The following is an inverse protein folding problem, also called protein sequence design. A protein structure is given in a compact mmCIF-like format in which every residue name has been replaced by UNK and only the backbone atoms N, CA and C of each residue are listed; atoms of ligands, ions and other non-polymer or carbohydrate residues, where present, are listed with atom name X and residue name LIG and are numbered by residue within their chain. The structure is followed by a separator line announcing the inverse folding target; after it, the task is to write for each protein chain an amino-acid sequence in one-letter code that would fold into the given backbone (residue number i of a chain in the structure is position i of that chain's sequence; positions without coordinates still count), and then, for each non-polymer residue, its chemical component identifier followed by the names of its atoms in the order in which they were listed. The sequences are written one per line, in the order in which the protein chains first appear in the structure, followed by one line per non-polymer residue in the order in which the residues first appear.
data_IF_534010219814
#
_entry.id   IF_534010219814
#
_cell.length_a   1.000
_cell.length_b   1.000
_cell.length_c   1.000
_cell.angle_alpha   90.00
_cell.angle_beta   90.00
_cell.angle_gamma   90.00
#
_symmetry.space_group_name_H-M   'P 1'
#
loop_
_entity.id
_entity.type
_entity.pdbx_description
1 polymer ?
#
# COMPACT_ATOMS: atom_id res chain seq x y z
N UNK A 1 25.15 -20.91 -7.64
CA UNK A 1 24.92 -19.70 -7.31
C UNK A 1 23.75 -19.19 -8.46
N UNK A 2 22.37 -19.04 -7.88
CA UNK A 2 21.92 -18.61 -8.50
C UNK A 2 20.99 -16.93 -7.59
N UNK A 3 21.13 -16.41 -8.66
CA UNK A 3 20.64 -14.94 -8.41
C UNK A 3 18.89 -14.48 -7.86
N UNK A 4 19.23 -14.53 -6.89
CA UNK A 4 17.45 -14.18 -5.80
C UNK A 4 17.70 -12.73 -5.76
N UNK A 5 17.85 -11.71 -7.00
CA UNK A 5 17.08 -10.54 -6.85
C UNK A 5 15.99 -10.07 -7.58
N UNK A 6 15.52 -10.08 -6.40
CA UNK A 6 13.36 -9.88 -6.83
C UNK A 6 13.51 -8.34 -6.72
N UNK A 7 13.17 -7.76 -7.69
CA UNK A 7 13.15 -6.90 -8.50
C UNK A 7 12.36 -6.09 -7.38
N UNK A 8 12.29 -5.22 -6.54
CA UNK A 8 11.49 -4.33 -5.58
C UNK A 8 10.64 -3.14 -6.84
N UNK A 9 9.20 -4.16 -8.02
CA UNK A 9 8.78 -3.55 -8.28
C UNK A 9 7.12 -3.66 -8.58
N UNK A 10 6.16 -3.12 -8.91
CA UNK A 10 4.47 -3.22 -8.89
C UNK A 10 4.42 -4.59 -9.61
N UNK A 11 3.37 -5.06 -8.94
CA UNK A 11 2.93 -6.19 -9.84
C UNK A 11 1.95 -5.27 -11.18
N UNK A 12 2.08 -6.23 -12.12
CA UNK A 12 1.12 -6.25 -13.18
C UNK A 12 -0.14 -6.33 -13.28
N UNK A 13 -0.73 -7.95 -12.99
CA UNK A 13 -1.91 -8.15 -12.82
C UNK A 13 -3.25 -7.02 -12.14
N UNK A 14 -3.58 -7.31 -13.35
CA UNK A 14 -4.83 -5.63 -12.97
C UNK A 14 -5.79 -6.12 -12.16
N UNK A 15 -6.49 -7.58 -12.42
CA UNK A 15 -7.18 -8.45 -11.31
C UNK A 15 -6.86 -8.10 -9.84
N UNK A 16 -5.33 -8.30 -9.84
CA UNK A 16 -5.06 -7.79 -7.91
C UNK A 16 -5.24 -6.85 -8.15
N UNK A 17 -4.39 -5.64 -8.46
CA UNK A 17 -4.31 -4.80 -8.26
C UNK A 17 -6.01 -4.03 -8.09
N UNK A 18 -7.10 -4.37 -9.04
CA UNK A 18 -7.91 -4.40 -8.63
C UNK A 18 -8.72 -4.32 -7.45
N UNK A 19 -8.43 -5.77 -6.89
CA UNK A 19 -8.54 -6.56 -5.59
C UNK A 19 -8.20 -5.58 -4.39
N UNK A 20 -6.81 -5.70 -4.71
CA UNK A 20 -6.28 -4.36 -3.61
C UNK A 20 -6.78 -3.37 -3.30
N UNK A 21 -7.36 -2.46 -4.65
CA UNK A 21 -8.29 -1.36 -4.14
C UNK A 21 -9.27 -1.12 -3.21
N UNK A 22 -9.94 -2.48 -3.86
CA UNK A 22 -11.37 -2.74 -3.21
C UNK A 22 -11.17 -3.15 -1.78
N UNK A 23 -9.83 -4.17 -1.20
CA UNK A 23 -10.06 -4.17 0.00
C UNK A 23 -9.37 -3.23 1.28
N UNK A 24 -8.29 -2.36 0.29
CA UNK A 24 -7.86 -1.08 1.29
C UNK A 24 -9.34 -0.19 1.13
N UNK A 25 -10.20 0.10 0.37
CA UNK A 25 -11.44 0.45 0.93
C UNK A 25 -12.16 0.00 1.96
N UNK A 26 -12.04 -1.37 2.04
CA UNK A 26 -12.81 -2.06 3.21
C UNK A 26 -11.99 -1.73 4.36
N UNK A 27 -11.05 -2.09 4.52
CA UNK A 27 -9.80 -1.55 5.97
C UNK A 27 -10.55 -0.30 6.38
N UNK A 28 -10.53 0.60 5.59
CA UNK A 28 -10.96 2.34 5.28
C UNK A 28 -11.81 2.59 6.19
N UNK A 29 -12.88 1.76 5.43
CA UNK A 29 -14.58 1.43 6.15
C UNK A 29 -14.56 0.70 7.47
N UNK A 30 -13.83 -0.61 7.82
CA UNK A 30 -13.93 -1.39 8.88
C UNK A 30 -13.41 0.12 9.79
N UNK A 31 -12.31 0.19 9.48
CA UNK A 31 -11.39 0.32 10.65
C UNK A 31 -10.75 1.74 10.72
N UNK A 32 -11.44 3.09 10.38
CA UNK A 32 -10.82 4.20 10.26
C UNK A 32 -9.79 5.00 11.38
N UNK A 33 -9.22 5.61 11.16
CA UNK A 33 -7.96 5.77 12.46
C UNK A 33 -9.15 6.68 13.30
N UNK A 34 -8.91 6.52 14.71
CA UNK A 34 -9.65 7.39 15.72
C UNK A 34 -9.48 8.79 15.98
N UNK A 35 -8.41 9.59 15.08
CA UNK A 35 -8.21 10.70 15.48
C UNK A 35 -7.23 11.58 13.86
N UNK A 36 -7.97 12.12 14.01
CA UNK A 36 -7.28 13.34 12.25
C UNK A 36 -5.76 12.94 12.90
N UNK A 37 -5.18 12.99 11.26
CA UNK A 37 -4.06 12.70 11.42
C UNK A 37 -3.16 11.44 11.78
N UNK A 38 -4.13 10.81 12.47
CA UNK A 38 -3.53 9.59 13.23
C UNK A 38 -3.68 8.51 11.76
N UNK A 39 -2.40 7.30 12.46
CA UNK A 39 -2.74 5.95 11.96
C UNK A 39 -2.99 4.72 12.30
N UNK A 40 -3.38 3.79 12.33
CA UNK A 40 -3.85 2.47 12.59
C UNK A 40 -3.48 1.14 12.00
N UNK A 41 -1.97 0.71 12.46
CA UNK A 41 -1.51 -0.80 12.23
C UNK A 41 -2.68 -1.52 11.98
N UNK A 42 -3.21 -2.71 10.89
CA UNK A 42 -4.25 -3.34 10.97
C UNK A 42 -2.99 -4.86 11.15
N UNK A 43 -3.78 -5.46 12.34
CA UNK A 43 -2.95 -6.66 12.76
C UNK A 43 -2.91 -7.96 11.56
N UNK A 44 -1.75 -8.26 11.43
CA UNK A 44 -1.33 -9.51 10.01
C UNK A 44 -2.56 -10.18 10.13
N UNK A 45 -3.67 -10.70 11.00
CA UNK A 45 -4.27 -12.03 11.06
C UNK A 45 -5.15 -11.25 10.23
N UNK A 46 -5.41 -9.87 10.39
CA UNK A 46 -6.72 -9.22 9.73
C UNK A 46 -6.63 -8.78 7.79
N UNK A 47 -5.40 -9.35 7.58
CA UNK A 47 -4.81 -8.95 5.83
C UNK A 47 -5.89 -9.35 5.39
N UNK A 48 -6.74 -8.60 4.05
CA UNK A 48 -7.32 -8.96 3.78
C UNK A 48 -6.77 -9.91 2.09
N UNK A 49 -7.27 -10.70 1.79
CA UNK A 49 -6.43 -11.88 1.00
C UNK A 49 -5.50 -11.46 -0.32
N UNK A 50 -5.56 -10.39 -1.21
CA UNK A 50 -4.95 -9.42 -1.85
C UNK A 50 -4.05 -8.65 -1.42
N UNK A 51 -4.24 -7.93 -0.80
CA UNK A 51 -3.13 -7.37 0.34
C UNK A 51 -2.25 -8.32 1.20
N UNK A 52 -2.42 -9.08 1.73
CA UNK A 52 -1.59 -10.40 2.09
C UNK A 52 -1.02 -11.07 1.48
N UNK A 53 -1.52 -11.48 -0.22
CA UNK A 53 -0.84 -12.21 -1.23
C UNK A 53 0.24 -10.85 -1.71
N UNK A 54 1.01 -9.77 -1.49
CA UNK A 54 1.58 -8.88 -1.55
C UNK A 54 2.40 -9.29 -0.66
N UNK A 55 2.74 -10.02 0.31
CA UNK A 55 3.20 -10.47 1.75
C UNK A 55 4.06 -9.37 2.59
N UNK A 56 3.38 -8.43 2.26
CA UNK A 56 3.87 -6.97 3.36
C UNK A 56 4.45 -7.37 4.36
N UNK A 57 5.25 -6.23 4.86
CA UNK A 57 6.04 -5.97 5.94
C UNK A 57 5.25 -5.30 7.36
N UNK A 58 4.60 -4.27 6.50
CA UNK A 58 3.49 -3.40 7.03
C UNK A 58 2.20 -3.09 6.26
N UNK A 59 1.16 -3.33 7.13
CA UNK A 59 -0.52 -2.44 6.21
C UNK A 59 -0.93 -1.57 7.92
N UNK A 60 -1.08 -0.42 6.83
CA UNK A 60 -1.41 0.89 7.73
C UNK A 60 -2.39 1.91 7.13
N UNK A 61 -3.67 1.81 8.15
CA UNK A 61 -4.70 2.64 7.79
C UNK A 61 -4.44 4.00 7.98
N UNK A 62 -4.43 4.99 7.11
CA UNK A 62 -4.37 6.51 7.39
C UNK A 62 -5.90 7.27 7.33
N UNK A 63 -6.13 8.36 7.64
CA UNK A 63 -6.81 8.91 7.48
C UNK A 63 -6.72 9.43 5.73
N UNK A 64 -6.32 9.60 5.13
CA UNK A 64 -5.92 9.59 3.56
C UNK A 64 -5.81 8.76 2.89
N UNK A 65 -5.94 7.34 3.45
CA UNK A 65 -5.64 6.00 2.39
C UNK A 65 -4.92 4.98 3.16
N UNK A 66 -4.72 3.84 2.79
CA UNK A 66 -4.17 2.95 2.91
C UNK A 66 -2.76 2.82 2.39
N UNK A 67 -1.74 2.88 3.41
CA UNK A 67 -0.39 2.21 3.17
C UNK A 67 -0.11 0.85 3.48
N UNK A 68 0.95 0.12 2.41
CA UNK A 68 0.73 -1.51 1.91
C UNK A 68 2.14 -1.44 1.84
N UNK A 69 3.35 -1.51 2.97
CA UNK A 69 4.62 -0.99 2.77
C UNK A 69 5.18 -2.92 2.58
N UNK A 70 5.83 -3.13 1.38
CA UNK A 70 5.90 -4.86 0.93
C UNK A 70 7.44 -4.73 1.79
N UNK A 71 8.15 -3.91 1.82
CA UNK A 71 9.80 -4.01 2.00
C UNK A 71 10.14 -2.35 2.93
N UNK A 72 10.77 -2.70 4.48
CA UNK A 72 10.47 -1.52 5.33
C UNK A 72 12.18 -0.90 5.17
N UNK A 73 12.37 -0.21 4.47
CA UNK A 73 13.82 0.69 4.39
C UNK A 73 14.12 1.61 5.16
N UNK A 74 15.09 2.42 5.91
CA UNK A 74 15.12 3.73 6.71
C UNK A 74 15.09 4.76 5.53
N UNK A 75 14.90 4.80 3.97
CA UNK A 75 14.44 5.31 3.12
C UNK A 75 12.97 5.75 2.90
N UNK A 76 11.85 4.74 3.70
CA UNK A 76 11.18 4.82 3.11
C UNK A 76 9.98 3.43 2.50
N UNK A 77 11.02 2.89 1.78
CA UNK A 77 11.04 1.40 1.50
C UNK A 77 10.33 1.76 0.55
N UNK A 78 9.85 0.53 0.35
CA UNK A 78 8.86 -0.13 -0.98
C UNK A 78 7.55 -0.52 -0.75
N UNK A 79 6.44 0.17 -1.46
CA UNK A 79 4.81 -0.29 -0.74
C UNK A 79 3.98 0.35 -2.02
N UNK A 80 2.56 -0.04 -1.87
CA UNK A 80 1.03 0.83 -2.41
C UNK A 80 0.88 1.48 -1.48
N UNK A 81 0.40 2.19 -2.18
CA UNK A 81 -0.66 3.37 -1.56
C UNK A 81 -1.90 2.93 -2.05
N UNK A 82 -2.94 3.29 -1.90
CA UNK A 82 -3.77 3.61 -1.61
C UNK A 82 -5.15 4.66 -1.47
N UNK A 83 -5.32 5.99 -1.80
CA UNK A 83 -5.55 7.17 -1.00
C UNK A 83 -7.13 7.23 -1.64
N UNK A 84 -7.78 7.73 -0.50
CA UNK A 84 -9.56 8.19 -1.53
C UNK A 84 -9.26 9.08 -2.14
N UNK A 85 -8.53 10.66 -2.20
CA UNK A 85 -7.84 11.14 -3.46
C UNK A 85 -6.78 10.89 -3.62
N UNK A 86 -6.21 11.20 -5.12
CA UNK A 86 -4.91 11.19 -5.62
C UNK A 86 -4.14 12.58 -4.76
N UNK A 87 -4.87 13.52 -4.21
CA UNK A 87 -4.37 15.10 -3.86
C UNK A 87 -4.03 14.57 -2.45
N UNK A 88 -4.35 13.25 -1.84
CA UNK A 88 -4.20 12.78 -0.59
C UNK A 88 -2.94 12.32 -0.64
N UNK A 89 -2.56 11.58 -1.30
CA UNK A 89 -0.67 11.05 -1.15
C UNK A 89 0.05 11.97 -0.36
N UNK A 90 0.91 11.49 0.43
CA UNK A 90 1.46 11.30 1.94
C UNK A 90 3.11 11.80 0.72
N UNK A 91 3.43 11.63 -0.38
CA UNK A 91 4.68 12.13 -1.25
C UNK A 91 4.76 12.67 -2.67
N UNK A 92 5.66 13.48 -2.63
CA UNK A 92 5.48 14.52 -4.14
C UNK A 92 5.22 13.17 -5.30
N UNK A 93 4.05 13.84 -6.08
CA UNK A 93 3.75 12.87 -7.50
C UNK A 93 4.67 12.42 -7.88
N UNK A 94 6.69 12.56 -8.12
CA UNK A 94 7.85 12.17 -8.69
C UNK A 94 7.85 10.86 -8.12
N UNK A 95 7.66 10.52 -6.89
CA UNK A 95 7.85 9.25 -6.31
C UNK A 95 7.06 8.11 -6.40
N UNK A 96 5.97 8.31 -7.27
CA UNK A 96 4.84 7.25 -7.55
C UNK A 96 5.07 6.85 -8.92
N UNK A 97 4.20 5.28 -9.35
CA UNK A 97 3.98 5.23 -10.13
C UNK A 97 2.68 4.69 -10.15
N UNK A 98 1.57 5.05 -11.43
CA UNK A 98 0.21 4.27 -10.78
C UNK A 98 -0.16 3.02 -11.81
N UNK A 99 0.16 1.75 -11.03
CA UNK A 99 -0.06 0.46 -11.94
C UNK A 99 -1.40 0.21 -12.28
N UNK A 100 -2.15 0.76 -11.30
CA UNK A 100 -3.69 0.71 -11.94
C UNK A 100 -4.33 2.06 -10.74
N UNK A 101 -5.36 2.41 -11.73
CA UNK A 101 -6.40 3.29 -11.34
C UNK A 101 -6.61 3.29 -9.98
N UNK A 102 -5.74 4.40 -9.37
CA UNK A 102 -6.01 4.25 -7.85
C UNK A 102 -4.95 3.57 -6.79
N UNK A 103 -4.74 3.21 -7.35
CA UNK A 103 -3.46 2.00 -6.65
C UNK A 103 -1.89 2.91 -7.05
N UNK A 104 -1.28 2.97 -6.16
CA UNK A 104 0.24 3.77 -6.54
C UNK A 104 1.40 2.99 -5.81
N UNK A 105 2.04 3.08 -6.85
CA UNK A 105 3.24 1.98 -6.32
C UNK A 105 4.53 3.51 -5.60
N UNK A 106 5.03 3.15 -4.80
CA UNK A 106 6.41 3.40 -4.55
C UNK A 106 7.62 2.70 -4.44
N UNK A 107 8.71 3.78 -4.52
CA UNK A 107 10.07 3.16 -4.30
C UNK A 107 10.77 4.11 -3.32
N UNK A 108 11.68 3.73 -2.68
CA UNK A 108 12.60 4.91 -1.89
C UNK A 108 12.09 6.13 -2.40
N UNK A 109 12.28 7.73 -2.06
CA UNK A 109 11.88 8.53 -2.11
C UNK A 109 12.06 9.82 -1.00
#
# INVERSE_FOLDING_TARGET
MSLIGGCNRPISDAEKLRAIRAEAYGLMKTDPPEKPRSWKKVPKEQWPLAIAGLHPADVTVHTWGVDIMTNAYFDGGYGYQVPLSKADLPMPPACYSEPARGVFWHNPC
#
